data_IF_163056547825
#
_entry.id   IF_163056547825
#
_cell.length_a   1.000
_cell.length_b   1.000
_cell.length_c   1.000
_cell.angle_alpha   90.00
_cell.angle_beta   90.00
_cell.angle_gamma   90.00
#
_symmetry.space_group_name_H-M   'P 1'
#
loop_
_entity.id
_entity.type
_entity.pdbx_description
1 polymer ?
#
# COMPACT_ATOMS: atom_id res chain seq x y z
N UNK A 1 6.38 -1.76 -37.22
CA UNK A 1 5.44 -2.44 -36.34
C UNK A 1 6.21 -1.97 -34.95
N UNK A 2 5.23 -1.23 -34.42
CA UNK A 2 5.79 -0.85 -33.38
C UNK A 2 5.15 -1.71 -31.99
N UNK A 3 6.10 -2.10 -30.84
CA UNK A 3 6.13 -3.07 -30.15
C UNK A 3 4.85 -2.33 -29.02
N UNK A 4 4.01 -3.19 -28.57
CA UNK A 4 3.35 -2.58 -27.66
C UNK A 4 3.22 -2.94 -25.85
N UNK A 5 4.49 -3.31 -26.02
CA UNK A 5 4.58 -3.70 -24.53
C UNK A 5 5.27 -2.79 -23.53
N UNK A 6 5.28 -1.54 -24.19
CA UNK A 6 6.07 -0.18 -23.13
C UNK A 6 4.68 -0.28 -22.31
N UNK A 7 3.86 -1.17 -21.51
CA UNK A 7 3.53 -1.02 -20.35
C UNK A 7 4.67 -0.55 -19.45
N UNK A 8 4.72 0.70 -19.29
CA UNK A 8 5.63 1.03 -18.01
C UNK A 8 5.60 0.27 -16.81
N UNK A 9 6.22 -0.61 -16.46
CA UNK A 9 6.51 -1.77 -15.06
C UNK A 9 6.89 0.31 -14.25
N UNK A 10 5.72 0.55 -13.91
CA UNK A 10 5.87 0.96 -12.67
C UNK A 10 6.21 -0.01 -11.67
N UNK A 11 7.46 -0.70 -11.08
CA UNK A 11 7.85 -1.52 -10.28
C UNK A 11 7.72 -0.98 -9.10
N UNK A 12 6.58 -1.71 -8.52
CA UNK A 12 6.45 -1.19 -7.28
C UNK A 12 7.39 -1.32 -6.35
N UNK A 13 8.31 -0.39 -5.95
CA UNK A 13 9.12 -0.85 -4.81
C UNK A 13 9.18 -2.49 -3.74
N UNK A 14 9.69 -3.21 -4.18
CA UNK A 14 9.93 -4.12 -3.77
C UNK A 14 9.60 -3.85 -1.50
N UNK A 15 10.29 -2.85 -1.00
CA UNK A 15 10.38 -2.78 0.28
C UNK A 15 8.68 -2.75 0.75
N UNK A 16 8.01 -2.06 0.08
CA UNK A 16 6.88 -1.51 0.55
C UNK A 16 5.74 -3.05 0.20
N UNK A 17 6.18 -3.59 -1.27
CA UNK A 17 5.58 -4.94 -1.34
C UNK A 17 5.41 -5.89 -0.31
N UNK A 18 6.81 -6.30 -0.09
CA UNK A 18 6.95 -7.25 0.87
C UNK A 18 6.29 -6.78 2.34
N UNK A 19 6.69 -5.54 2.79
CA UNK A 19 5.83 -5.15 3.70
C UNK A 19 4.36 -5.32 3.68
N UNK A 20 3.85 -5.17 2.90
CA UNK A 20 2.49 -5.15 3.12
C UNK A 20 1.68 -6.70 2.88
N UNK A 21 2.99 -7.45 1.64
CA UNK A 21 2.26 -8.94 1.83
C UNK A 21 2.42 -9.75 3.21
N UNK A 22 3.34 -9.12 4.38
CA UNK A 22 3.77 -9.83 5.64
C UNK A 22 2.74 -9.60 6.40
N UNK A 23 2.40 -8.39 6.64
CA UNK A 23 1.21 -7.70 7.04
C UNK A 23 0.17 -7.94 6.93
N UNK A 24 -0.02 -8.25 5.47
CA UNK A 24 -1.88 -8.26 4.54
C UNK A 24 -1.76 -9.24 4.01
N UNK A 25 -2.99 -9.47 3.27
CA UNK A 25 -3.38 -10.04 2.42
C UNK A 25 -3.53 -9.41 1.22
N UNK A 26 -2.24 -9.59 -0.02
CA UNK A 26 -2.74 -8.12 -1.15
C UNK A 26 -4.01 -9.22 -1.81
N UNK A 27 -4.83 -8.61 -2.26
CA UNK A 27 -6.34 -9.07 -3.20
C UNK A 27 -5.56 -8.75 -4.48
N UNK A 28 -5.01 -7.02 -4.24
CA UNK A 28 -5.17 -6.53 -5.62
C UNK A 28 -4.34 -5.30 -5.65
N UNK A 29 -3.14 -5.39 -5.99
CA UNK A 29 -2.43 -4.11 -6.12
C UNK A 29 -2.79 -3.59 -7.38
N UNK A 30 -2.66 -1.79 -7.37
CA UNK A 30 -3.17 -0.74 -8.36
C UNK A 30 -2.25 0.13 -8.55
N UNK A 31 -1.89 1.63 -9.43
CA UNK A 31 -1.57 2.96 -9.13
C UNK A 31 -2.77 3.76 -8.95
N UNK A 32 -3.01 4.41 -8.02
CA UNK A 32 -3.66 5.45 -7.71
C UNK A 32 -2.76 6.54 -8.32
N UNK A 33 -2.94 7.48 -9.09
CA UNK A 33 -2.57 8.09 -10.46
C UNK A 33 -0.85 8.25 -10.53
N UNK A 34 -0.62 8.43 -9.15
CA UNK A 34 1.73 8.45 -8.69
C UNK A 34 1.11 7.73 -7.56
N UNK A 35 0.09 7.26 -6.71
CA UNK A 35 0.48 6.58 -5.35
C UNK A 35 0.05 5.27 -5.77
N UNK A 36 1.08 4.37 -5.25
CA UNK A 36 0.94 2.78 -4.83
C UNK A 36 -0.17 2.58 -4.08
N UNK A 37 -1.45 1.99 -4.47
CA UNK A 37 -2.17 1.49 -3.43
C UNK A 37 -2.54 -0.08 -3.73
N UNK A 38 -2.99 -0.94 -2.65
CA UNK A 38 -3.37 -1.86 -2.15
C UNK A 38 -4.58 -2.13 -2.36
N UNK A 39 -5.19 -3.24 -2.16
CA UNK A 39 -6.53 -3.80 -2.15
C UNK A 39 -5.71 -4.84 -0.98
N UNK A 40 -5.89 -4.68 0.36
CA UNK A 40 -5.57 -5.34 1.70
C UNK A 40 -6.96 -6.23 1.99
N UNK A 41 -6.65 -7.49 2.27
CA UNK A 41 -7.72 -8.05 3.64
C UNK A 41 -7.09 -8.25 4.52
N UNK A 42 -7.70 -8.51 6.04
CA UNK A 42 -6.89 -9.20 6.86
C UNK A 42 -7.48 -10.67 7.25
N UNK A 43 -5.91 -11.00 7.42
CA UNK A 43 -5.93 -13.00 6.79
C UNK A 43 -6.37 -13.64 8.43
N UNK A 44 -7.09 -12.80 9.53
CA UNK A 44 -8.01 -13.15 10.67
C UNK A 44 -9.21 -13.20 10.84
N UNK A 45 -9.83 -14.45 11.21
CA UNK A 45 -11.55 -14.35 11.42
C UNK A 45 -11.74 -13.95 12.78
N UNK A 46 -10.85 -12.61 13.43
CA UNK A 46 -11.14 -11.78 14.98
C UNK A 46 -11.62 -10.62 14.39
N UNK A 47 -11.87 -9.63 15.48
CA UNK A 47 -12.13 -7.90 15.55
C UNK A 47 -11.18 -7.64 14.36
N UNK A 48 -11.76 -7.21 13.07
CA UNK A 48 -10.68 -7.25 11.59
C UNK A 48 -10.08 -5.51 12.09
N UNK A 49 -10.69 -4.40 12.81
CA UNK A 49 -10.52 -3.51 13.07
C UNK A 49 -8.81 -3.18 14.21
N UNK A 50 -9.28 -4.15 15.25
CA UNK A 50 -7.85 -4.22 16.16
C UNK A 50 -6.71 -4.82 15.16
N UNK A 51 -6.95 -6.22 14.55
CA UNK A 51 -6.01 -6.91 14.03
C UNK A 51 -5.45 -5.72 13.42
N UNK A 52 -6.38 -4.94 11.89
CA UNK A 52 -5.51 -4.24 10.96
C UNK A 52 -5.08 -2.78 11.73
N UNK A 53 -5.53 -2.30 12.99
CA UNK A 53 -4.79 -1.34 13.61
C UNK A 53 -3.23 -1.33 13.76
N UNK A 54 -3.06 -2.84 14.00
CA UNK A 54 -1.77 -3.41 14.63
C UNK A 54 -0.87 -3.58 13.65
N UNK A 55 -1.80 -4.40 12.75
CA UNK A 55 -0.78 -4.62 11.32
C UNK A 55 -0.37 -3.80 10.31
N UNK A 56 -1.26 -2.65 10.35
CA UNK A 56 -0.99 -1.16 10.26
C UNK A 56 -0.08 -0.07 10.68
N UNK A 57 -0.06 -0.28 11.86
CA UNK A 57 0.85 0.28 12.78
C UNK A 57 2.36 -0.39 12.56
N UNK A 58 2.36 -1.67 12.32
CA UNK A 58 4.01 -2.05 11.96
C UNK A 58 4.46 -1.88 10.74
N UNK A 59 3.31 -2.03 9.73
CA UNK A 59 3.85 -1.29 8.16
C UNK A 59 4.14 -0.16 8.44
N UNK A 60 3.45 0.91 9.38
CA UNK A 60 3.63 2.40 9.00
C UNK A 60 5.10 2.32 9.68
N UNK A 61 5.70 1.57 11.34
CA UNK A 61 6.97 1.74 11.63
C UNK A 61 8.27 1.18 10.77
N UNK A 62 7.98 0.01 9.87
CA UNK A 62 8.35 -0.16 8.91
C UNK A 62 8.80 0.59 7.84
N UNK A 63 7.72 1.12 7.16
CA UNK A 63 7.94 2.29 6.01
C UNK A 63 8.57 3.75 6.45
N UNK A 64 8.19 3.85 7.95
CA UNK A 64 8.58 5.26 8.39
C UNK A 64 10.00 5.52 8.18
N UNK A 65 11.08 4.51 8.04
CA UNK A 65 12.36 5.00 7.95
C UNK A 65 12.46 5.13 6.68
N UNK A 66 12.20 4.08 5.51
CA UNK A 66 12.08 4.71 4.17
C UNK A 66 11.28 5.89 3.30
N UNK A 67 10.98 6.34 4.63
CA UNK A 67 10.26 8.04 4.05
C UNK A 67 8.58 7.98 3.59
N UNK A 68 7.82 6.41 3.51
CA UNK A 68 6.80 6.10 2.83
C UNK A 68 5.79 6.01 4.26
N UNK A 69 4.49 7.03 3.62
CA UNK A 69 3.64 6.97 4.50
C UNK A 69 2.56 5.77 4.16
N UNK A 70 2.05 4.82 4.31
CA UNK A 70 1.12 4.20 4.47
C UNK A 70 0.01 4.53 5.03
N UNK A 71 -1.43 4.48 4.31
CA UNK A 71 -2.70 5.23 4.21
C UNK A 71 -3.76 4.11 4.48
N UNK A 72 -4.79 3.85 5.10
CA UNK A 72 -5.44 2.78 5.11
C UNK A 72 -6.85 3.40 4.91
N UNK A 73 -7.47 2.82 4.18
CA UNK A 73 -9.25 3.40 3.84
C UNK A 73 -9.73 2.46 3.78
N UNK A 74 -11.10 2.01 4.21
CA UNK A 74 -12.09 0.86 4.15
C UNK A 74 -13.26 1.76 3.47
N UNK A 75 -13.66 0.72 2.04
CA UNK A 75 -14.19 1.19 1.36
C UNK A 75 -14.98 0.27 0.23
N UNK A 76 -16.24 0.32 1.12
CA UNK A 76 -17.43 -1.06 0.32
C UNK A 76 -16.31 -2.13 0.35
N UNK A 77 -16.62 -2.82 1.27
CA UNK A 77 -16.08 -4.11 2.29
C UNK A 77 -14.20 -4.62 1.77
N UNK A 78 -13.33 -3.32 1.34
CA UNK A 78 -12.15 -3.88 1.09
C UNK A 78 -11.69 -2.76 1.60
N UNK A 79 -10.43 -3.12 2.32
CA UNK A 79 -9.28 -1.76 2.64
C UNK A 79 -8.15 -1.73 1.54
N UNK A 80 -8.43 -0.50 1.06
CA UNK A 80 -7.56 0.45 0.34
C UNK A 80 -6.43 1.03 1.51
N UNK A 81 -4.81 0.82 1.26
CA UNK A 81 -3.23 1.16 1.64
C UNK A 81 -2.80 1.72 0.55
N UNK A 82 -2.93 2.81 0.57
CA UNK A 82 -2.34 4.08 -0.60
C UNK A 82 -0.81 4.61 0.37
N UNK A 83 0.13 3.75 -0.48
CA UNK A 83 1.66 4.35 0.03
C UNK A 83 2.09 5.69 -0.33
N UNK A 84 1.79 6.53 0.73
CA UNK A 84 2.55 8.04 0.33
C UNK A 84 4.05 7.86 0.66
N UNK A 85 4.68 8.64 -0.50
CA UNK A 85 6.19 8.73 0.01
C UNK A 85 5.88 10.29 0.10
N UNK A 86 7.32 10.30 1.28
CA UNK A 86 6.69 12.01 2.27
C UNK A 86 7.19 13.15 1.49
N UNK A 87 8.19 12.74 0.75
CA UNK A 87 8.81 14.14 -0.64
C UNK A 87 7.35 14.40 -1.36
N UNK A 88 6.69 13.70 -1.42
CA UNK A 88 5.58 14.18 -2.46
C UNK A 88 4.57 15.75 -1.51
N UNK A 89 4.62 15.11 -0.10
CA UNK A 89 3.54 16.14 0.66
C UNK A 89 4.53 17.43 1.30
N UNK A 90 5.59 17.18 1.16
CA UNK A 90 6.53 18.50 0.95
C UNK A 90 6.32 19.63 -0.07
N UNK A 91 5.63 19.15 -1.55
CA UNK A 91 5.03 19.58 -2.86
C UNK A 91 4.53 20.67 -2.74
N UNK A 92 3.72 20.19 -1.28
CA UNK A 92 2.04 21.10 -1.65
C UNK A 92 1.68 21.80 -0.06
N UNK A 93 3.11 22.22 0.51
CA UNK A 93 3.22 23.87 1.28
C UNK A 93 3.56 24.77 0.91
#
# INVERSE_FOLDING_TARGET
MADPESQTSRVMDPVYVEAVEKHFNVVKAYWERTTPTFIVKTRGEGFRQTLMKHAFKALADELRPSGYLPRIRWIVDNYHLSILQRDIIEKES
#
